data_IF_634518110223
#
_entry.id   IF_634518110223
#
_cell.length_a   1.000
_cell.length_b   1.000
_cell.length_c   1.000
_cell.angle_alpha   90.00
_cell.angle_beta   90.00
_cell.angle_gamma   90.00
#
_symmetry.space_group_name_H-M   'P 1'
#
loop_
_entity.id
_entity.type
_entity.pdbx_description
1 polymer ?
#
# COMPACT_ATOMS: atom_id res chain seq x y z
N UNK A 1 0.44 -20.52 -35.08
CA UNK A 1 0.93 -19.49 -34.42
C UNK A 1 2.18 -20.13 -34.11
N UNK A 2 2.41 -21.24 -33.39
CA UNK A 2 3.56 -22.09 -33.04
C UNK A 2 4.31 -22.33 -34.32
N UNK A 3 3.79 -22.41 -35.33
CA UNK A 3 4.99 -22.61 -36.04
C UNK A 3 5.88 -20.95 -36.71
N UNK A 4 5.04 -19.91 -37.09
CA UNK A 4 5.61 -18.72 -37.17
C UNK A 4 6.49 -18.38 -36.12
N UNK A 5 6.08 -18.06 -35.01
CA UNK A 5 7.01 -18.27 -33.46
C UNK A 5 8.66 -19.33 -33.50
N UNK A 6 8.55 -20.21 -34.18
CA UNK A 6 9.72 -21.58 -34.45
C UNK A 6 10.09 -20.99 -35.80
N UNK A 7 9.52 -20.49 -36.96
CA UNK A 7 10.58 -19.28 -37.44
C UNK A 7 11.57 -18.21 -37.43
N UNK A 8 10.87 -17.70 -36.55
CA UNK A 8 11.39 -16.40 -36.17
C UNK A 8 13.12 -16.47 -35.27
N UNK A 9 12.91 -17.57 -34.45
CA UNK A 9 13.64 -17.88 -34.01
C UNK A 9 14.66 -18.51 -34.46
N UNK A 10 14.67 -19.42 -35.82
CA UNK A 10 15.95 -20.12 -36.63
C UNK A 10 16.30 -18.67 -37.55
N UNK A 11 15.30 -18.07 -37.45
CA UNK A 11 15.64 -16.44 -38.72
C UNK A 11 16.71 -15.54 -37.97
N UNK A 12 16.75 -15.66 -36.47
CA UNK A 12 17.47 -14.06 -35.87
C UNK A 12 18.82 -15.38 -34.96
N UNK A 13 19.03 -16.37 -35.17
CA UNK A 13 20.09 -16.85 -34.70
C UNK A 13 20.50 -17.76 -35.28
N UNK A 14 21.78 -17.82 -35.69
CA UNK A 14 23.15 -18.83 -35.76
C UNK A 14 23.07 -20.09 -34.87
N UNK A 15 22.27 -21.09 -35.62
CA UNK A 15 21.95 -22.10 -34.85
C UNK A 15 23.05 -22.94 -33.17
N UNK A 16 24.08 -21.78 -33.74
CA UNK A 16 25.26 -22.44 -32.63
C UNK A 16 25.18 -21.80 -32.04
N UNK A 17 24.50 -20.24 -31.58
CA UNK A 17 24.62 -19.88 -30.41
C UNK A 17 22.93 -19.76 -29.27
N UNK A 18 22.91 -20.60 -28.54
CA UNK A 18 22.21 -21.48 -27.84
C UNK A 18 21.59 -21.14 -26.94
N UNK A 19 22.31 -20.26 -26.17
CA UNK A 19 22.51 -19.73 -24.36
C UNK A 19 21.10 -18.81 -24.68
N UNK A 20 20.34 -17.78 -25.63
CA UNK A 20 19.26 -16.75 -24.83
C UNK A 20 18.19 -17.28 -24.27
N UNK A 21 18.05 -16.70 -23.04
CA UNK A 21 16.77 -16.75 -22.09
C UNK A 21 15.24 -17.13 -23.14
N UNK A 22 14.89 -17.06 -24.35
CA UNK A 22 14.40 -17.36 -25.23
C UNK A 22 13.95 -18.59 -25.48
N UNK A 23 15.47 -18.84 -26.26
CA UNK A 23 15.08 -20.18 -26.87
C UNK A 23 15.49 -21.62 -25.56
N UNK A 24 16.06 -21.06 -24.43
CA UNK A 24 15.38 -21.90 -23.20
C UNK A 24 14.15 -22.55 -22.72
N UNK A 25 12.87 -21.16 -22.87
CA UNK A 25 11.68 -21.17 -22.42
C UNK A 25 10.51 -21.64 -24.30
N UNK A 26 11.65 -21.93 -24.49
CA UNK A 26 11.17 -22.47 -26.32
C UNK A 26 11.73 -24.12 -26.24
N UNK A 27 12.59 -24.15 -25.71
CA UNK A 27 13.50 -25.53 -25.23
C UNK A 27 12.10 -26.40 -24.43
N UNK A 28 11.27 -25.37 -23.42
CA UNK A 28 10.19 -26.21 -22.52
C UNK A 28 8.95 -26.52 -22.83
N UNK A 29 8.41 -25.53 -24.09
CA UNK A 29 7.34 -25.51 -24.10
C UNK A 29 7.64 -27.39 -25.42
N UNK A 30 8.49 -27.13 -26.17
CA UNK A 30 8.72 -28.27 -27.18
C UNK A 30 9.06 -29.78 -26.61
N UNK A 31 9.28 -29.66 -25.47
CA UNK A 31 9.94 -30.60 -24.15
C UNK A 31 8.42 -30.87 -23.67
N UNK A 32 7.50 -30.54 -23.65
CA UNK A 32 6.47 -30.76 -23.13
C UNK A 32 5.44 -30.69 -23.90
N UNK A 33 5.28 -30.41 -25.29
CA UNK A 33 4.71 -30.76 -26.31
C UNK A 33 4.73 -32.38 -26.70
N UNK A 34 6.10 -32.51 -27.18
CA UNK A 34 6.60 -33.86 -27.39
C UNK A 34 6.51 -34.80 -26.08
N UNK A 35 6.50 -34.92 -25.14
CA UNK A 35 6.64 -34.93 -23.80
C UNK A 35 8.02 -35.75 -23.19
N UNK A 36 9.11 -35.14 -24.02
CA UNK A 36 10.27 -35.43 -23.73
C UNK A 36 11.01 -34.68 -22.31
N UNK A 37 12.18 -35.15 -21.47
CA UNK A 37 12.95 -34.95 -20.39
C UNK A 37 13.84 -33.73 -21.30
N UNK A 38 14.44 -32.49 -20.71
CA UNK A 38 15.28 -31.80 -21.63
C UNK A 38 16.72 -32.02 -21.32
N UNK A 39 16.84 -33.08 -20.36
CA UNK A 39 17.97 -33.92 -19.83
C UNK A 39 18.71 -34.86 -20.91
N UNK A 40 17.73 -35.14 -21.96
CA UNK A 40 18.30 -35.97 -23.22
C UNK A 40 18.91 -36.08 -24.51
N UNK A 41 19.98 -36.37 -24.16
CA UNK A 41 20.77 -36.17 -25.21
C UNK A 41 20.25 -36.45 -26.53
N UNK A 42 19.17 -37.38 -27.20
CA UNK A 42 18.15 -37.56 -28.01
C UNK A 42 17.47 -35.89 -28.19
N UNK A 43 16.99 -34.84 -27.75
CA UNK A 43 16.41 -34.04 -27.12
C UNK A 43 17.02 -32.42 -28.18
N UNK A 44 18.40 -32.90 -28.01
CA UNK A 44 18.91 -31.37 -29.07
C UNK A 44 18.52 -31.74 -30.67
N UNK A 45 19.04 -33.27 -30.97
CA UNK A 45 18.70 -33.69 -31.98
C UNK A 45 17.22 -33.36 -32.53
N UNK A 46 16.23 -34.10 -31.71
CA UNK A 46 14.88 -33.82 -32.03
C UNK A 46 13.97 -32.66 -32.13
N UNK A 47 14.81 -31.64 -31.36
CA UNK A 47 14.23 -30.06 -31.47
C UNK A 47 15.12 -29.50 -32.73
N UNK A 48 16.55 -30.17 -33.17
CA UNK A 48 16.92 -29.66 -34.58
C UNK A 48 16.02 -29.85 -35.54
N UNK A 49 15.91 -31.34 -35.46
CA UNK A 49 14.54 -32.03 -36.56
C UNK A 49 13.14 -31.11 -36.49
N UNK A 50 12.52 -30.96 -35.82
CA UNK A 50 11.30 -29.72 -35.20
C UNK A 50 11.73 -28.05 -35.97
N UNK A 51 12.47 -27.67 -35.69
CA UNK A 51 13.51 -26.52 -36.27
C UNK A 51 13.38 -26.45 -38.00
N UNK A 52 14.10 -27.69 -38.05
CA UNK A 52 14.15 -28.02 -39.75
C UNK A 52 12.45 -27.92 -40.47
N UNK A 53 11.75 -28.69 -40.02
CA UNK A 53 10.50 -29.20 -40.39
C UNK A 53 9.59 -27.49 -40.31
N UNK A 54 9.86 -27.40 -39.21
CA UNK A 54 9.33 -25.48 -38.91
C UNK A 54 8.99 -24.60 -39.95
N UNK A 55 10.88 -24.85 -40.46
CA UNK A 55 11.22 -24.07 -41.82
C UNK A 55 11.15 -24.39 -43.59
N UNK A 56 10.52 -25.96 -43.28
CA UNK A 56 10.15 -26.46 -44.44
C UNK A 56 8.38 -25.97 -45.07
N UNK A 57 8.28 -26.15 -46.57
CA UNK A 57 7.23 -26.07 -47.11
C UNK A 57 5.71 -26.23 -46.08
N UNK A 58 4.64 -25.40 -46.51
CA UNK A 58 3.33 -25.22 -45.99
C UNK A 58 2.69 -27.29 -45.28
N UNK A 59 3.20 -27.60 -46.71
CA UNK A 59 2.88 -29.09 -46.58
C UNK A 59 3.30 -30.19 -45.79
N UNK A 60 5.01 -30.05 -46.04
CA UNK A 60 5.31 -30.51 -44.79
C UNK A 60 5.03 -30.53 -43.56
N UNK A 61 5.03 -29.38 -43.12
CA UNK A 61 4.01 -28.73 -41.80
C UNK A 61 2.85 -29.88 -41.52
N UNK A 62 1.88 -29.22 -42.41
CA UNK A 62 0.63 -30.26 -41.54
C UNK A 62 1.01 -31.29 -41.58
N UNK A 63 1.92 -32.42 -42.53
CA UNK A 63 1.57 -33.59 -42.11
C UNK A 63 2.72 -33.94 -40.94
N UNK A 64 3.63 -33.06 -40.85
CA UNK A 64 4.19 -33.40 -39.17
C UNK A 64 2.89 -33.17 -37.97
N UNK A 65 2.02 -32.39 -38.14
CA UNK A 65 0.76 -32.14 -37.24
C UNK A 65 0.06 -33.43 -36.83
N UNK A 66 -0.51 -33.49 -38.25
CA UNK A 66 -1.23 -34.62 -38.67
C UNK A 66 -0.05 -36.01 -38.03
N UNK A 67 0.48 -36.17 -38.20
CA UNK A 67 1.20 -37.02 -37.07
C UNK A 67 1.28 -37.00 -36.23
N UNK A 68 1.61 -35.87 -35.55
CA UNK A 68 1.74 -35.46 -34.20
C UNK A 68 0.62 -36.11 -33.25
N UNK A 69 -0.42 -35.38 -33.81
CA UNK A 69 -2.05 -35.46 -33.46
C UNK A 69 -2.18 -37.38 -33.31
N UNK A 70 -2.09 -38.12 -34.42
CA UNK A 70 -1.90 -39.58 -34.67
C UNK A 70 -1.07 -40.25 -33.61
N UNK A 71 0.08 -39.73 -33.36
CA UNK A 71 0.76 -40.14 -32.08
C UNK A 71 0.70 -40.16 -30.60
N UNK A 72 -0.16 -38.44 -30.14
CA UNK A 72 -1.07 -38.31 -29.31
C UNK A 72 -2.15 -39.03 -29.36
N UNK A 73 -2.92 -39.80 -29.71
CA UNK A 73 -3.93 -40.23 -30.14
C UNK A 73 -3.57 -42.64 -30.13
N UNK A 74 -2.11 -42.72 -30.37
CA UNK A 74 -2.27 -44.08 -30.23
C UNK A 74 -1.55 -44.12 -28.31
N UNK A 75 -1.17 -43.07 -28.00
CA UNK A 75 -0.55 -43.19 -26.98
C UNK A 75 -2.22 -43.51 -25.88
N UNK A 76 -2.96 -43.52 -26.55
CA UNK A 76 -4.41 -43.64 -25.48
C UNK A 76 -4.82 -44.94 -26.19
N UNK A 77 -4.28 -45.69 -27.15
CA UNK A 77 -4.68 -46.94 -27.17
C UNK A 77 -3.38 -47.92 -26.98
N UNK A 78 -2.89 -48.58 -25.96
CA UNK A 78 -2.64 -49.48 -26.09
C UNK A 78 -1.33 -50.23 -26.91
N UNK A 79 -0.25 -50.14 -26.38
CA UNK A 79 1.13 -50.87 -26.72
C UNK A 79 0.69 -52.57 -26.88
N UNK A 80 0.56 -53.22 -27.89
CA UNK A 80 0.69 -54.88 -27.54
C UNK A 80 2.17 -55.17 -27.70
N UNK A 81 3.05 -55.78 -27.01
CA UNK A 81 4.46 -56.44 -27.29
C UNK A 81 4.21 -57.03 -28.55
N UNK A 82 5.55 -56.26 -29.40
CA UNK A 82 6.45 -56.72 -30.71
C UNK A 82 6.54 -55.69 -32.15
N UNK A 83 7.37 -55.32 -31.59
CA UNK A 83 8.03 -53.80 -32.54
C UNK A 83 8.50 -54.67 -33.73
N UNK A 84 7.34 -54.16 -34.85
CA UNK A 84 8.13 -54.18 -36.37
C UNK A 84 8.20 -52.68 -36.28
N UNK A 85 9.85 -52.44 -36.75
CA UNK A 85 10.35 -51.60 -36.54
C UNK A 85 10.00 -50.59 -37.81
N UNK A 86 9.69 -49.50 -37.66
CA UNK A 86 9.08 -48.52 -38.53
C UNK A 86 9.60 -48.60 -40.14
N UNK A 87 11.64 -49.08 -40.35
CA UNK A 87 12.09 -49.22 -41.15
C UNK A 87 11.67 -50.12 -41.78
N UNK A 88 11.10 -51.37 -41.42
CA UNK A 88 10.93 -52.58 -42.22
C UNK A 88 9.79 -53.05 -42.82
N UNK A 89 8.94 -51.85 -42.31
CA UNK A 89 7.47 -51.32 -43.23
C UNK A 89 7.77 -50.87 -44.63
N UNK A 90 8.44 -49.84 -44.72
CA UNK A 90 8.81 -49.09 -45.68
C UNK A 90 8.87 -49.81 -46.86
N UNK A 91 9.97 -50.81 -46.60
CA UNK A 91 10.93 -51.83 -47.62
C UNK A 91 9.61 -53.04 -48.27
N UNK A 92 9.18 -53.01 -47.19
CA UNK A 92 7.57 -54.46 -47.43
C UNK A 92 7.05 -53.75 -48.56
N UNK A 93 6.55 -52.77 -48.97
CA UNK A 93 5.40 -52.12 -49.72
C UNK A 93 6.65 -52.06 -51.38
N UNK A 94 7.61 -51.49 -51.47
CA UNK A 94 8.01 -51.16 -52.60
C UNK A 94 8.32 -52.95 -53.13
N UNK A 95 8.34 -53.97 -52.02
CA UNK A 95 8.65 -55.13 -53.11
C UNK A 95 7.50 -55.25 -54.47
N UNK A 96 7.89 -56.37 -55.75
CA UNK A 96 6.43 -56.83 -56.33
C UNK A 96 6.05 -57.80 -55.42
N UNK A 97 4.56 -57.84 -55.64
CA UNK A 97 3.66 -58.41 -55.30
C UNK A 97 4.32 -60.24 -55.02
N UNK A 98 4.79 -60.62 -55.57
CA UNK A 98 5.25 -62.24 -56.01
C UNK A 98 6.65 -62.15 -54.45
N UNK A 99 7.26 -61.26 -54.92
CA UNK A 99 8.19 -61.57 -53.43
C UNK A 99 7.52 -61.25 -51.81
N UNK A 100 6.42 -60.58 -52.05
CA UNK A 100 5.75 -60.20 -50.85
C UNK A 100 4.92 -61.29 -50.47
N UNK A 101 4.74 -62.29 -51.54
CA UNK A 101 4.02 -63.55 -51.31
C UNK A 101 5.24 -64.53 -51.02
N UNK A 102 6.30 -64.56 -51.45
CA UNK A 102 7.49 -65.57 -50.87
C UNK A 102 8.08 -64.91 -49.74
N UNK A 103 7.63 -64.33 -49.32
CA UNK A 103 7.85 -63.96 -47.52
C UNK A 103 7.02 -64.28 -47.09
N UNK A 104 6.02 -64.06 -47.08
CA UNK A 104 4.96 -64.42 -46.69
C UNK A 104 4.84 -66.34 -46.55
N UNK A 105 5.06 -66.96 -47.35
CA UNK A 105 5.19 -68.29 -47.55
C UNK A 105 6.30 -69.07 -46.98
N UNK A 106 7.35 -68.28 -46.83
CA UNK A 106 8.52 -68.44 -46.10
C UNK A 106 8.62 -68.42 -44.54
N UNK A 107 7.82 -66.85 -44.58
CA UNK A 107 7.11 -66.71 -42.81
C UNK A 107 6.40 -68.05 -42.68
N UNK A 108 5.34 -68.41 -43.04
CA UNK A 108 4.12 -69.02 -42.62
C UNK A 108 4.49 -71.02 -42.65
N UNK A 109 5.55 -71.12 -43.41
CA UNK A 109 6.53 -72.64 -43.54
C UNK A 109 6.18 -73.05 -41.68
N UNK A 110 5.82 -72.98 -41.02
CA UNK A 110 5.42 -73.44 -39.87
C UNK A 110 4.17 -74.02 -39.15
N UNK A 111 3.06 -73.68 -40.05
CA UNK A 111 1.77 -74.38 -39.73
C UNK A 111 1.22 -75.05 -40.73
N UNK A 112 1.61 -76.59 -41.23
CA UNK A 112 0.52 -77.95 -41.98
C UNK A 112 -0.71 -76.83 -42.30
N UNK A 113 -0.94 -76.85 -43.54
CA UNK A 113 -2.06 -76.21 -44.16
C UNK A 113 -3.26 -77.29 -43.79
N UNK A 114 -3.00 -78.24 -43.46
CA UNK A 114 -4.11 -78.92 -42.40
C UNK A 114 -4.79 -79.30 -41.30
N UNK A 115 -4.08 -77.88 -40.30
CA UNK A 115 -4.22 -77.86 -38.77
C UNK A 115 -4.91 -76.68 -39.28
N UNK A 116 -4.39 -75.65 -40.04
CA UNK A 116 -5.50 -74.60 -40.26
C UNK A 116 -6.74 -74.70 -40.97
N UNK A 117 -6.57 -75.49 -41.96
CA UNK A 117 -7.73 -76.01 -42.53
C UNK A 117 -8.88 -76.34 -41.70
N UNK A 118 -8.50 -77.62 -40.41
CA UNK A 118 -9.17 -77.91 -39.67
C UNK A 118 -9.37 -76.75 -38.95
N UNK A 119 -8.68 -75.93 -38.02
CA UNK A 119 -9.35 -74.83 -37.18
C UNK A 119 -10.24 -73.96 -38.02
N UNK A 120 -10.43 -73.93 -39.30
CA UNK A 120 -11.26 -73.01 -39.77
C UNK A 120 -12.45 -73.35 -40.06
N UNK A 121 -12.62 -75.03 -40.22
CA UNK A 121 -14.03 -75.76 -40.23
C UNK A 121 -14.64 -76.03 -38.71
N UNK A 122 -13.66 -76.05 -37.70
CA UNK A 122 -13.88 -75.90 -36.51
C UNK A 122 -14.62 -74.47 -36.01
N UNK A 123 -13.99 -73.71 -35.98
CA UNK A 123 -14.46 -72.04 -36.33
C UNK A 123 -16.17 -71.64 -36.75
N UNK A 124 -16.14 -72.55 -37.97
CA UNK A 124 -17.44 -72.44 -38.85
C UNK A 124 -18.66 -73.05 -38.59
N UNK A 125 -18.07 -74.43 -37.88
CA UNK A 125 -19.20 -75.60 -36.91
C UNK A 125 -19.63 -74.88 -35.65
N UNK A 126 -18.45 -74.21 -34.89
CA UNK A 126 -18.64 -73.44 -33.88
C UNK A 126 -19.33 -71.82 -33.83
N UNK A 127 -19.56 -71.65 -34.85
CA UNK A 127 -20.06 -70.52 -35.25
C UNK A 127 -21.88 -70.97 -35.85
N UNK A 128 -21.91 -71.61 -36.67
CA UNK A 128 -23.31 -72.58 -36.74
C UNK A 128 -24.34 -73.05 -35.49
N UNK A 129 -23.31 -73.39 -34.48
CA UNK A 129 -23.59 -73.91 -33.15
C UNK A 129 -24.10 -72.67 -32.26
N UNK A 130 -23.26 -71.67 -32.24
CA UNK A 130 -23.92 -70.84 -31.64
C UNK A 130 -24.89 -69.42 -32.24
N UNK A 131 -25.13 -69.52 -33.64
CA UNK A 131 -25.97 -68.64 -34.17
C UNK A 131 -27.30 -69.46 -33.68
N UNK A 132 -27.56 -70.78 -33.91
CA UNK A 132 -28.51 -71.81 -33.01
C UNK A 132 -28.94 -71.90 -31.62
N UNK A 133 -27.74 -70.72 -30.90
CA UNK A 133 -28.00 -70.53 -29.44
C UNK A 133 -28.86 -69.01 -29.47
N UNK A 134 -28.26 -68.46 -30.49
CA UNK A 134 -28.53 -66.73 -30.42
C UNK A 134 -29.87 -66.56 -31.41
N UNK A 135 -30.68 -67.36 -30.76
CA UNK A 135 -32.35 -66.98 -31.00
C UNK A 135 -32.80 -66.38 -29.64
N UNK A 136 -32.27 -65.38 -29.46
CA UNK A 136 -32.96 -64.56 -28.56
C UNK A 136 -34.14 -64.14 -29.00
N UNK A 137 -35.22 -63.48 -28.43
CA UNK A 137 -36.57 -63.62 -28.73
C UNK A 137 -36.87 -62.21 -29.19
N UNK A 138 -37.00 -61.88 -30.55
CA UNK A 138 -36.96 -60.88 -31.33
C UNK A 138 -37.63 -59.79 -30.50
N UNK A 139 -39.00 -60.36 -29.56
CA UNK A 139 -39.44 -59.06 -28.86
C UNK A 139 -38.67 -58.65 -27.44
N UNK A 140 -37.92 -59.35 -26.92
CA UNK A 140 -36.76 -58.91 -25.74
C UNK A 140 -35.78 -57.75 -26.13
N UNK A 141 -35.04 -58.00 -27.65
CA UNK A 141 -34.45 -57.12 -28.25
C UNK A 141 -35.03 -55.88 -28.81
N UNK A 142 -36.32 -55.81 -29.11
CA UNK A 142 -37.37 -54.83 -29.23
C UNK A 142 -37.42 -53.52 -28.21
N UNK A 143 -37.74 -54.82 -26.91
CA UNK A 143 -37.68 -53.83 -25.72
C UNK A 143 -37.13 -53.14 -24.94
N UNK A 144 -35.77 -54.01 -25.67
CA UNK A 144 -34.32 -53.14 -24.94
C UNK A 144 -34.06 -52.39 -26.04
N UNK A 145 -34.60 -51.97 -26.95
CA UNK A 145 -34.25 -50.79 -28.20
C UNK A 145 -35.37 -49.79 -27.50
N UNK A 146 -36.34 -49.84 -27.36
CA UNK A 146 -37.59 -49.04 -26.87
C UNK A 146 -36.87 -48.52 -25.34
N UNK A 147 -36.22 -49.23 -23.85
CA UNK A 147 -35.70 -48.43 -23.09
C UNK A 147 -34.58 -47.54 -23.44
N UNK A 148 -33.64 -48.25 -24.63
CA UNK A 148 -32.83 -47.34 -24.60
C UNK A 148 -33.16 -46.28 -25.42
N UNK A 149 -34.12 -46.06 -26.54
CA UNK A 149 -34.70 -45.00 -27.01
C UNK A 149 -35.42 -43.66 -25.87
N UNK A 150 -35.59 -44.09 -24.89
CA UNK A 150 -36.07 -43.81 -23.86
C UNK A 150 -35.16 -43.08 -22.95
N UNK A 151 -34.18 -44.16 -22.27
CA UNK A 151 -32.79 -43.57 -22.00
C UNK A 151 -32.20 -42.19 -22.50
N UNK A 152 -32.23 -42.47 -24.26
CA UNK A 152 -31.53 -41.09 -25.06
C UNK A 152 -32.35 -39.93 -25.05
N UNK A 153 -33.87 -40.02 -24.90
CA UNK A 153 -34.73 -39.01 -24.84
C UNK A 153 -34.51 -38.43 -23.46
N UNK A 154 -34.32 -38.87 -22.44
CA UNK A 154 -33.87 -38.28 -20.92
C UNK A 154 -32.62 -37.76 -21.05
N UNK A 155 -31.65 -38.38 -21.44
CA UNK A 155 -30.12 -37.82 -21.40
C UNK A 155 -30.34 -36.52 -22.66
N UNK A 156 -30.68 -36.58 -23.56
CA UNK A 156 -30.69 -35.41 -24.53
C UNK A 156 -31.84 -34.09 -23.61
N UNK A 157 -32.60 -34.57 -23.14
CA UNK A 157 -33.38 -33.47 -22.34
C UNK A 157 -32.61 -32.60 -21.51
N UNK A 158 -31.97 -33.78 -20.34
CA UNK A 158 -30.81 -32.92 -19.64
C UNK A 158 -29.72 -32.37 -20.05
N UNK A 159 -29.03 -32.70 -21.14
CA UNK A 159 -27.97 -32.37 -22.14
C UNK A 159 -28.68 -30.82 -23.00
N UNK A 160 -29.48 -30.47 -22.96
CA UNK A 160 -30.55 -29.24 -23.53
C UNK A 160 -30.60 -28.37 -21.59
N UNK A 161 -30.81 -28.94 -21.19
CA UNK A 161 -31.07 -27.93 -19.60
C UNK A 161 -29.82 -27.41 -18.94
N UNK A 162 -28.44 -28.26 -19.43
CA UNK A 162 -27.16 -27.99 -19.10
C UNK A 162 -26.62 -27.08 -19.91
N UNK A 163 -26.99 -27.11 -21.11
CA UNK A 163 -26.45 -26.00 -22.13
C UNK A 163 -27.18 -24.80 -21.46
N UNK A 164 -28.70 -24.45 -21.46
CA UNK A 164 -29.15 -23.15 -20.89
C UNK A 164 -28.61 -22.63 -19.71
N UNK A 165 -28.17 -23.62 -18.98
CA UNK A 165 -27.67 -23.20 -17.50
C UNK A 165 -26.19 -22.89 -17.29
N UNK A 166 -25.18 -23.58 -18.51
CA UNK A 166 -23.88 -22.81 -18.84
C UNK A 166 -24.46 -21.67 -19.86
N UNK A 167 -24.99 -21.62 -20.60
CA UNK A 167 -25.15 -20.04 -21.27
C UNK A 167 -25.72 -19.45 -20.10
N UNK A 168 -26.41 -19.34 -18.93
CA UNK A 168 -26.66 -18.03 -18.10
C UNK A 168 -25.32 -18.26 -17.03
N UNK A 169 -25.09 -19.43 -17.07
CA UNK A 169 -23.26 -19.16 -16.00
C UNK A 169 -22.27 -17.90 -16.91
N UNK A 170 -22.26 -18.28 -17.91
CA UNK A 170 -21.64 -17.70 -19.29
C UNK A 170 -21.50 -15.99 -19.03
N UNK A 171 -23.00 -15.87 -19.29
CA UNK A 171 -23.22 -14.27 -19.59
C UNK A 171 -23.01 -13.86 -18.31
N UNK A 172 -23.66 -14.90 -16.65
CA UNK A 172 -22.77 -13.91 -15.61
C UNK A 172 -21.89 -13.65 -15.01
N UNK A 173 -20.72 -14.83 -15.96
CA UNK A 173 -19.19 -14.57 -15.56
C UNK A 173 -18.50 -12.79 -16.38
N UNK A 174 -19.37 -13.30 -17.68
CA UNK A 174 -19.03 -11.52 -18.40
C UNK A 174 -19.28 -10.53 -17.94
N UNK A 175 -20.50 -10.50 -17.14
CA UNK A 175 -20.86 -9.41 -16.48
C UNK A 175 -20.28 -8.79 -15.26
N UNK A 176 -19.79 -10.09 -14.34
CA UNK A 176 -18.75 -9.68 -13.18
C UNK A 176 -17.32 -9.56 -13.64
N UNK A 177 -16.80 -9.48 -14.74
CA UNK A 177 -16.04 -9.42 -15.27
C UNK A 177 -15.87 -7.68 -15.87
N UNK A 178 -16.89 -7.63 -16.37
CA UNK A 178 -17.18 -5.98 -16.42
C UNK A 178 -17.60 -5.62 -15.02
N UNK A 179 -17.48 -5.85 -14.43
CA UNK A 179 -17.91 -4.88 -12.76
C UNK A 179 -15.96 -5.10 -12.68
N UNK A 180 -15.64 -6.00 -12.45
CA UNK A 180 -14.31 -6.23 -12.25
C UNK A 180 -13.46 -4.99 -12.75
N UNK A 181 -13.15 -5.02 -14.03
CA UNK A 181 -12.74 -3.88 -15.17
C UNK A 181 -13.06 -2.92 -14.62
N UNK A 182 -14.59 -2.09 -14.32
CA UNK A 182 -15.11 -0.92 -13.87
C UNK A 182 -14.35 -0.61 -12.75
N UNK A 183 -14.26 -1.29 -11.65
CA UNK A 183 -14.01 -1.26 -10.26
C UNK A 183 -12.41 -1.09 -10.05
N UNK A 184 -11.55 -1.62 -11.31
CA UNK A 184 -10.16 -1.30 -11.40
C UNK A 184 -9.80 0.25 -11.84
N UNK A 185 -10.83 0.43 -13.05
CA UNK A 185 -10.69 1.88 -13.41
C UNK A 185 -11.16 2.92 -12.00
N UNK A 186 -11.95 2.64 -11.45
CA UNK A 186 -12.31 3.70 -10.23
C UNK A 186 -10.90 3.55 -9.28
N UNK A 187 -10.23 2.45 -9.39
CA UNK A 187 -9.58 2.33 -8.01
C UNK A 187 -8.16 3.05 -8.71
N UNK A 188 -8.03 3.05 -10.08
CA UNK A 188 -6.65 3.88 -10.62
C UNK A 188 -6.70 5.17 -10.59
N UNK A 189 -8.39 5.33 -10.36
CA UNK A 189 -8.66 7.19 -10.43
C UNK A 189 -8.45 7.74 -9.33
N UNK A 190 -8.98 6.88 -8.42
CA UNK A 190 -8.49 7.30 -6.55
C UNK A 190 -7.30 7.13 -6.38
N UNK A 191 -6.33 6.12 -6.99
CA UNK A 191 -4.67 6.30 -7.26
C UNK A 191 -4.57 7.46 -7.52
N UNK A 192 -5.00 7.87 -8.70
CA UNK A 192 -3.97 9.58 -9.30
C UNK A 192 -5.10 10.62 -8.49
N UNK A 193 -5.83 11.21 -7.84
CA UNK A 193 -6.67 11.68 -6.86
C UNK A 193 -5.29 11.44 -5.70
N UNK A 194 -5.14 10.57 -4.75
CA UNK A 194 -4.35 10.55 -3.82
C UNK A 194 -3.12 11.40 -4.26
N UNK A 195 -2.26 10.41 -5.62
CA UNK A 195 -0.75 10.84 -5.75
C UNK A 195 -1.25 12.65 -5.68
N UNK A 196 -2.29 13.12 -6.41
CA UNK A 196 -2.34 14.51 -6.73
C UNK A 196 -2.36 15.20 -5.35
N UNK A 197 -3.11 14.76 -4.22
CA UNK A 197 -3.07 15.80 -2.60
C UNK A 197 -1.49 15.13 -1.98
N UNK A 198 -0.90 14.11 -2.16
CA UNK A 198 0.45 13.84 -1.38
C UNK A 198 1.27 15.33 -2.34
N UNK A 199 1.64 15.68 -3.29
CA UNK A 199 1.70 16.54 -4.13
C UNK A 199 1.83 17.90 -3.55
N UNK A 200 0.46 18.09 -3.26
CA UNK A 200 0.06 19.15 -2.79
C UNK A 200 0.18 19.66 -1.49
N UNK A 201 0.06 18.45 -0.83
CA UNK A 201 1.26 18.01 0.75
C UNK A 201 2.40 18.56 0.59
N UNK A 202 3.01 18.50 -0.02
CA UNK A 202 4.57 18.28 0.08
C UNK A 202 4.58 20.01 -0.64
N UNK A 203 3.95 20.43 -1.39
CA UNK A 203 3.82 21.63 -1.93
C UNK A 203 3.61 22.43 -0.11
N UNK A 204 2.91 22.22 0.50
CA UNK A 204 1.98 23.12 1.49
C UNK A 204 3.65 23.20 3.00
N UNK A 205 3.99 21.57 2.85
CA UNK A 205 5.33 21.60 3.71
C UNK A 205 6.48 22.53 3.12
N UNK A 206 6.57 22.40 2.13
CA UNK A 206 7.77 23.78 1.65
C UNK A 206 7.44 24.95 1.99
N UNK A 207 5.92 25.58 1.37
CA UNK A 207 5.40 26.86 2.01
C UNK A 207 5.35 27.41 3.69
N UNK A 208 5.23 26.10 4.19
CA UNK A 208 5.30 26.12 5.72
C UNK A 208 6.90 26.34 6.24
N UNK A 209 7.52 25.47 5.52
CA UNK A 209 8.97 25.68 5.85
C UNK A 209 9.92 27.19 5.45
N UNK A 210 9.54 27.88 4.59
CA UNK A 210 9.75 28.98 3.58
C UNK A 210 9.14 30.27 4.57
N UNK A 211 8.14 29.90 5.46
CA UNK A 211 7.28 31.08 6.13
C UNK A 211 7.95 31.09 7.56
N UNK A 212 8.40 29.39 8.02
CA UNK A 212 9.49 29.54 8.97
C UNK A 212 10.60 30.36 8.94
N UNK A 213 11.36 30.56 7.88
CA UNK A 213 12.51 30.98 7.93
C UNK A 213 12.12 32.61 7.71
N UNK A 214 11.09 32.88 7.20
CA UNK A 214 11.10 34.26 7.55
C UNK A 214 10.55 35.02 8.92
N UNK A 215 9.77 33.94 9.44
CA UNK A 215 9.63 34.42 10.82
C UNK A 215 10.76 34.65 11.28
N UNK A 216 11.47 33.22 11.71
CA UNK A 216 13.08 33.17 12.09
C UNK A 216 14.02 34.58 12.04
N UNK A 217 13.68 35.25 10.65
CA UNK A 217 14.75 36.37 10.41
C UNK A 217 13.63 37.28 10.80
N UNK A 218 12.56 37.31 11.24
CA UNK A 218 11.99 38.55 11.69
C UNK A 218 11.71 38.48 13.20
N UNK A 219 11.95 37.29 13.91
CA UNK A 219 12.75 37.65 15.36
C UNK A 219 13.41 38.04 15.45
N UNK A 220 15.13 37.50 15.02
CA UNK A 220 16.24 38.17 14.99
C UNK A 220 16.30 39.46 14.61
N UNK A 221 15.33 40.11 13.70
CA UNK A 221 15.56 41.44 13.50
C UNK A 221 14.97 42.05 14.77
N UNK A 222 13.91 41.66 15.53
CA UNK A 222 13.05 42.41 16.73
C UNK A 222 13.77 42.50 17.54
N UNK A 223 14.33 40.95 17.66
CA UNK A 223 15.55 40.97 19.08
C UNK A 223 16.60 42.27 19.14
N UNK A 224 17.44 41.96 17.52
CA UNK A 224 18.35 43.05 17.54
C UNK A 224 17.99 44.45 18.21
N UNK A 225 16.34 44.71 17.49
CA UNK A 225 15.88 46.44 17.94
C UNK A 225 15.50 46.61 19.16
N UNK A 226 15.06 45.37 19.73
CA UNK A 226 14.97 45.41 21.08
C UNK A 226 16.09 45.37 22.17
N UNK A 227 17.28 45.46 21.73
CA UNK A 227 18.33 44.90 22.75
C UNK A 227 18.95 46.80 22.29
N UNK A 228 18.94 47.21 20.79
CA UNK A 228 19.23 48.99 20.98
C UNK A 228 18.64 49.52 21.52
N UNK A 229 17.29 49.42 21.30
CA UNK A 229 16.33 50.12 22.27
C UNK A 229 16.97 49.82 24.47
N UNK A 230 17.32 48.85 24.54
CA UNK A 230 17.79 48.45 26.14
C UNK A 230 18.90 49.31 25.84
N UNK A 231 19.81 49.41 25.29
CA UNK A 231 21.55 50.09 24.88
C UNK A 231 21.31 51.87 25.03
N UNK A 232 19.72 52.04 24.33
CA UNK A 232 19.42 53.94 24.25
C UNK A 232 19.07 54.20 25.64
N UNK A 233 18.20 53.11 26.69
CA UNK A 233 17.61 53.70 27.93
C UNK A 233 18.49 53.48 28.76
N UNK A 234 19.72 52.79 28.78
CA UNK A 234 21.01 52.75 29.64
C UNK A 234 21.72 54.49 29.42
N UNK A 235 21.97 54.66 28.46
CA UNK A 235 22.14 56.08 28.00
C UNK A 235 21.23 56.92 28.27
N UNK A 236 20.07 57.02 28.68
CA UNK A 236 19.07 58.03 28.90
C UNK A 236 19.51 57.95 30.85
N UNK A 237 19.39 56.86 31.19
CA UNK A 237 19.48 56.76 32.89
C UNK A 237 21.08 57.44 33.19
N UNK A 238 22.03 57.01 32.18
CA UNK A 238 23.23 57.27 32.72
C UNK A 238 23.30 58.72 32.65
N UNK A 239 22.56 59.72 31.44
CA UNK A 239 22.58 61.10 31.43
C UNK A 239 21.38 61.78 32.33
N UNK A 240 20.78 61.12 32.76
CA UNK A 240 19.25 61.16 34.10
C UNK A 240 20.97 61.53 35.34
N UNK A 241 21.67 60.55 35.61
CA UNK A 241 22.16 60.37 36.90
C UNK A 241 23.77 61.58 36.32
N UNK A 242 23.83 61.85 35.63
CA UNK A 242 24.78 63.17 35.36
C UNK A 242 24.42 64.90 35.52
N UNK A 243 23.18 64.86 35.39
CA UNK A 243 22.43 65.74 35.43
C UNK A 243 21.67 66.15 36.72
N UNK A 244 21.43 65.00 37.24
CA UNK A 244 20.85 65.39 39.39
C UNK A 244 22.10 65.08 39.97
N UNK A 245 23.60 64.81 39.31
CA UNK A 245 24.53 64.95 40.26
C UNK A 245 24.87 66.66 39.88
N UNK A 246 25.41 67.33 38.59
CA UNK A 246 25.10 68.43 38.59
C UNK A 246 24.02 69.68 39.11
N UNK A 247 22.82 69.35 39.44
CA UNK A 247 22.20 70.04 40.01
C UNK A 247 22.66 70.09 41.47
N UNK A 248 22.77 68.70 42.23
CA UNK A 248 23.37 68.87 43.31
C UNK A 248 24.64 69.87 43.47
N UNK A 249 25.63 69.45 42.64
CA UNK A 249 26.52 70.17 42.65
C UNK A 249 26.59 71.56 42.26
N UNK A 250 25.43 72.17 41.44
CA UNK A 250 24.88 73.84 41.54
C UNK A 250 24.23 74.44 43.20
N UNK A 251 23.58 73.44 43.68
CA UNK A 251 22.71 73.38 44.97
C UNK A 251 24.16 73.76 46.31
N UNK A 252 25.21 73.15 45.83
CA UNK A 252 25.91 73.55 46.76
C UNK A 252 26.98 74.54 46.95
N UNK A 253 27.54 74.98 45.36
CA UNK A 253 27.91 76.36 45.05
C UNK A 253 27.11 77.37 45.55
N UNK A 254 25.72 77.30 45.17
CA UNK A 254 24.93 78.33 45.49
C UNK A 254 24.53 78.21 47.20
N UNK A 255 24.68 77.70 47.79
CA UNK A 255 24.91 77.25 49.35
C UNK A 255 26.20 77.64 49.67
N UNK A 256 27.41 77.51 49.01
CA UNK A 256 28.48 78.13 49.59
C UNK A 256 28.58 79.96 49.20
N UNK A 257 27.76 80.29 47.95
CA UNK A 257 28.28 81.80 47.66
C UNK A 257 27.23 82.36 48.85
N UNK A 258 25.86 81.78 49.24
CA UNK A 258 25.53 82.46 50.34
C UNK A 258 25.95 82.73 51.66
N UNK A 259 26.61 81.87 51.87
CA UNK A 259 27.34 81.39 53.15
C UNK A 259 28.64 82.68 53.17
N UNK A 260 29.38 82.71 52.36
CA UNK A 260 29.79 83.66 51.77
C UNK A 260 29.69 85.17 52.02
N UNK A 261 28.30 85.71 51.31
CA UNK A 261 27.70 86.57 51.27
C UNK A 261 27.26 87.01 52.95
N UNK A 262 26.72 86.12 53.77
CA UNK A 262 26.41 86.18 54.94
C UNK A 262 27.90 86.57 55.83
N UNK A 263 29.12 85.80 55.48
CA UNK A 263 30.45 86.40 55.90
C UNK A 263 30.60 87.72 55.65
N UNK A 264 30.46 88.10 54.62
CA UNK A 264 30.77 89.12 53.88
C UNK A 264 29.80 90.48 54.30
N UNK A 265 28.47 90.10 54.87
CA UNK A 265 27.55 91.21 55.34
C UNK A 265 28.24 91.34 57.21
N UNK A 266 28.37 89.96 57.78
CA UNK A 266 29.01 90.21 59.00
C UNK A 266 29.92 90.82 59.35
N UNK A 267 31.22 90.82 58.60
CA UNK A 267 32.30 92.00 58.35
C UNK A 267 31.88 93.29 58.44
N UNK A 268 30.50 93.56 57.62
CA UNK A 268 30.46 95.02 57.61
C UNK A 268 29.41 95.27 58.98
N UNK A 269 29.01 94.41 59.37
CA UNK A 269 28.07 94.83 60.55
C UNK A 269 29.08 94.75 62.04
N UNK A 270 30.35 94.37 61.77
CA UNK A 270 31.50 94.65 62.62
C UNK A 270 31.91 95.98 62.47
N UNK A 271 32.10 96.00 61.94
CA UNK A 271 32.15 97.70 61.77
C UNK A 271 31.33 98.79 61.74
N UNK A 272 30.33 98.50 61.79
CA UNK A 272 29.23 98.91 61.92
C UNK A 272 28.38 99.26 63.60
N UNK A 273 28.41 98.10 64.29
CA UNK A 273 28.51 97.80 65.75
C UNK A 273 29.50 98.69 66.71
N UNK A 274 30.31 99.22 66.42
CA UNK A 274 31.07 100.44 67.24
C UNK A 274 30.17 101.83 67.03
N UNK A 275 28.64 101.92 66.53
CA UNK A 275 27.92 102.62 66.97
C UNK A 275 26.50 102.17 67.11
N UNK A 276 25.43 102.74 68.66
CA UNK A 276 24.15 102.07 68.06
C UNK A 276 24.10 101.13 69.24
N UNK A 277 23.81 101.12 70.31
CA UNK A 277 23.38 100.49 70.98
C UNK A 277 21.43 101.06 71.84
N UNK A 278 20.52 100.34 71.51
CA UNK A 278 19.62 100.65 72.13
C UNK A 278 18.75 99.56 71.63
N UNK A 279 17.14 99.18 72.59
CA UNK A 279 15.85 99.25 72.38
C UNK A 279 15.41 97.70 71.92
N UNK A 280 14.82 96.75 72.85
CA UNK A 280 14.08 96.21 73.92
C UNK A 280 12.91 96.20 72.84
N UNK A 281 12.41 95.11 73.69
CA UNK A 281 10.73 94.75 73.16
C UNK A 281 10.20 92.80 72.51
N UNK A 282 10.01 92.09 73.85
CA UNK A 282 8.87 91.19 73.90
C UNK A 282 8.39 90.51 72.61
N UNK A 283 8.09 89.31 72.43
CA UNK A 283 6.99 88.96 72.31
C UNK A 283 6.40 87.69 71.54
N UNK A 284 6.01 86.53 72.56
CA UNK A 284 4.97 85.29 71.71
C UNK A 284 5.11 84.15 71.26
N UNK A 285 4.78 83.19 72.14
CA UNK A 285 4.44 82.08 71.35
C UNK A 285 3.45 81.67 70.28
N UNK A 286 3.52 80.89 69.32
CA UNK A 286 2.34 79.87 69.06
C UNK A 286 2.85 78.81 68.04
N UNK A 287 2.17 77.41 68.89
CA UNK A 287 2.30 76.16 68.53
C UNK A 287 1.46 75.38 67.23
N UNK A 288 1.18 74.08 66.86
CA UNK A 288 1.99 73.42 65.44
C UNK A 288 0.45 72.88 64.81
N UNK A 289 0.32 72.47 63.37
CA UNK A 289 -0.29 72.11 62.50
C UNK A 289 0.64 71.22 62.18
N UNK A 290 0.01 69.59 62.65
CA UNK A 290 -0.63 68.64 62.33
C UNK A 290 -1.21 68.62 61.00
N UNK A 291 -0.86 66.97 60.69
CA UNK A 291 -1.64 66.24 59.18
C UNK A 291 -1.91 66.64 58.37
N UNK A 292 -1.67 65.99 57.18
CA UNK A 292 -2.10 65.04 55.98
C UNK A 292 -1.69 63.48 56.07
N UNK A 293 -2.33 63.17 56.52
CA UNK A 293 -3.21 62.01 55.92
C UNK A 293 -4.13 61.63 54.47
N UNK A 294 -3.62 60.91 53.89
CA UNK A 294 -4.99 60.74 52.79
C UNK A 294 -4.52 59.02 52.63
N UNK A 295 -5.66 58.66 53.46
CA UNK A 295 -6.26 56.97 53.02
C UNK A 295 -7.26 57.82 52.21
N UNK A 296 -6.97 56.87 51.12
CA UNK A 296 -8.08 56.71 50.10
C UNK A 296 -8.43 55.16 49.95
N UNK A 297 -9.24 54.94 50.79
CA UNK A 297 -9.86 53.14 50.77
C UNK A 297 -11.34 53.24 50.07
N UNK A 298 -11.64 53.02 49.27
CA UNK A 298 -13.19 52.30 48.69
C UNK A 298 -13.40 51.58 47.35
N UNK A 299 -12.78 50.25 47.44
CA UNK A 299 -14.12 49.33 47.02
C UNK A 299 -14.80 49.39 45.82
N UNK A 300 -14.68 48.23 45.34
CA UNK A 300 -16.00 47.86 44.00
C UNK A 300 -15.70 46.44 44.36
N UNK A 301 -16.39 45.76 44.92
CA UNK A 301 -16.83 44.16 44.99
C UNK A 301 -18.26 43.76 44.04
N UNK A 302 -17.43 43.65 42.71
CA UNK A 302 -18.26 42.96 42.13
C UNK A 302 -18.16 41.31 41.73
N UNK A 303 -18.99 41.20 42.87
CA UNK A 303 -19.55 39.40 43.10
C UNK A 303 -20.24 39.01 42.15
N UNK A 304 -19.92 38.60 40.84
CA UNK A 304 -20.43 38.32 39.65
C UNK A 304 -20.43 36.49 40.15
N UNK A 305 -21.38 36.04 41.00
CA UNK A 305 -21.61 34.57 41.40
C UNK A 305 -21.96 33.81 39.49
N UNK A 306 -21.18 33.15 39.11
CA UNK A 306 -22.28 32.73 37.88
C UNK A 306 -21.95 31.21 38.45
N UNK A 307 -22.96 30.76 38.89
CA UNK A 307 -22.71 29.12 38.81
C UNK A 307 -21.99 28.40 38.12
N UNK A 308 -20.79 28.21 37.75
CA UNK A 308 -19.60 27.54 36.56
C UNK A 308 -20.12 26.06 37.76
N UNK A 309 -20.63 25.61 36.49
CA UNK A 309 -20.57 23.97 36.80
C UNK A 309 -19.24 23.62 37.03
N UNK A 310 -18.55 23.34 38.08
CA UNK A 310 -17.37 22.68 38.07
C UNK A 310 -16.99 21.28 36.90
N UNK A 311 -16.18 22.02 36.04
CA UNK A 311 -15.55 21.16 34.95
C UNK A 311 -14.66 20.26 35.48
N UNK A 312 -14.80 19.06 35.82
CA UNK A 312 -13.88 18.83 36.58
C UNK A 312 -12.59 18.03 35.39
N UNK A 313 -11.61 19.34 35.61
CA UNK A 313 -10.11 19.10 35.06
C UNK A 313 -9.81 17.59 35.28
N UNK A 314 -9.21 16.53 34.26
CA UNK A 314 -8.33 15.88 34.68
C UNK A 314 -7.11 16.25 34.77
N UNK A 315 -6.14 15.60 35.89
CA UNK A 315 -4.92 15.80 35.79
C UNK A 315 -3.83 15.17 34.85
N UNK A 316 -2.71 15.09 35.05
CA UNK A 316 -1.59 14.49 34.37
C UNK A 316 -1.23 13.17 34.48
N UNK A 317 -1.44 12.03 33.96
CA UNK A 317 -0.70 10.87 34.66
C UNK A 317 -2.78 9.80 35.03
N UNK A 318 -3.36 10.87 35.18
CA UNK A 318 -5.15 9.82 35.75
C UNK A 318 -5.14 9.16 34.16
N UNK A 319 -5.60 8.05 34.28
CA UNK A 319 -6.57 7.35 33.70
C UNK A 319 -8.11 7.72 33.42
N UNK A 320 -8.29 7.97 32.09
CA UNK A 320 -9.31 8.54 31.43
C UNK A 320 -10.05 7.50 30.43
N UNK A 321 -11.46 7.61 30.19
CA UNK A 321 -12.21 7.27 28.43
C UNK A 321 -12.08 8.31 27.86
N UNK A 322 -11.00 7.83 26.66
CA UNK A 322 -10.99 9.13 25.43
C UNK A 322 -11.81 8.12 24.28
N UNK A 323 -13.04 9.13 23.22
CA UNK A 323 -13.41 8.97 22.22
C UNK A 323 -12.41 8.89 21.25
N UNK A 324 -12.61 7.53 20.68
CA UNK A 324 -11.64 7.59 19.06
C UNK A 324 -12.45 7.85 18.15
N UNK A 325 -11.80 8.43 17.18
CA UNK A 325 -12.82 9.69 16.05
C UNK A 325 -13.01 8.20 15.16
N UNK A 326 -12.02 7.34 14.48
CA UNK A 326 -12.56 6.76 13.13
C UNK A 326 -13.43 5.05 13.68
N UNK A 327 -13.55 4.94 14.70
CA UNK A 327 -14.81 3.82 15.35
C UNK A 327 -15.77 3.99 15.84
N UNK A 328 -15.94 5.40 16.87
CA UNK A 328 -16.64 6.60 17.06
C UNK A 328 -16.97 5.00 18.73
N UNK A 329 -16.10 4.97 19.09
CA UNK A 329 -16.11 4.01 20.10
C UNK A 329 -15.30 5.17 21.25
N UNK A 330 -15.26 4.42 22.64
CA UNK A 330 -14.64 5.15 23.85
C UNK A 330 -13.38 3.90 24.33
N UNK A 331 -12.51 4.69 24.34
CA UNK A 331 -11.66 3.38 24.99
C UNK A 331 -11.11 4.20 26.29
N UNK A 332 -9.98 3.32 26.90
CA UNK A 332 -9.53 3.30 28.27
C UNK A 332 -7.93 4.21 27.61
N UNK A 333 -7.19 5.34 28.33
CA UNK A 333 -6.31 5.94 27.90
C UNK A 333 -6.06 6.85 29.12
N UNK A 334 -4.30 7.14 29.45
CA UNK A 334 -3.79 8.14 30.32
C UNK A 334 -3.44 9.48 29.41
N UNK A 335 -4.06 10.39 30.34
CA UNK A 335 -3.16 11.78 30.15
C UNK A 335 -1.78 11.70 30.17
N UNK A 336 -1.38 12.22 28.65
CA UNK A 336 0.06 13.04 28.94
C UNK A 336 -0.04 14.31 29.19
N UNK A 337 -0.41 15.14 28.43
CA UNK A 337 -0.20 16.35 29.09
C UNK A 337 -1.56 17.04 28.89
N UNK A 338 -1.89 18.30 29.41
CA UNK A 338 -2.32 19.65 29.21
C UNK A 338 -2.31 20.16 28.53
N UNK A 339 -3.20 20.81 26.99
CA UNK A 339 -2.85 21.86 25.96
C UNK A 339 -3.82 22.81 26.15
N UNK A 340 -3.78 23.65 25.82
CA UNK A 340 -4.69 25.21 25.28
C UNK A 340 -5.97 24.93 24.86
N UNK A 341 -6.08 23.74 23.82
CA UNK A 341 -7.32 23.41 23.39
C UNK A 341 -7.87 21.84 24.01
N UNK A 342 -7.34 21.29 24.64
CA UNK A 342 -8.02 20.01 25.23
C UNK A 342 -6.59 19.29 25.64
N UNK A 343 -6.18 18.06 25.61
CA UNK A 343 -5.44 16.94 25.94
C UNK A 343 -4.63 16.18 25.34
N UNK A 344 -3.51 15.81 25.69
CA UNK A 344 -3.09 14.83 24.72
C UNK A 344 -3.20 13.66 25.17
N UNK A 345 -3.37 12.48 24.56
CA UNK A 345 -4.11 11.35 25.53
C UNK A 345 -3.14 10.19 24.50
N UNK A 346 -2.65 8.92 25.69
CA UNK A 346 -2.03 7.89 24.81
C UNK A 346 -3.18 6.67 25.53
N UNK A 347 -3.50 6.28 24.36
CA UNK A 347 -4.36 4.95 24.47
C UNK A 347 -3.57 3.71 24.70
N UNK A 348 -4.53 2.62 24.97
CA UNK A 348 -3.55 1.65 25.82
C UNK A 348 -3.05 0.64 24.40
N UNK A 349 -3.35 1.02 23.08
CA UNK A 349 -2.65 0.29 22.14
C UNK A 349 -1.95 0.55 21.63
N UNK A 350 -0.65 2.02 22.24
CA UNK A 350 0.01 2.78 21.69
C UNK A 350 -0.15 3.54 20.83
N UNK A 351 -1.35 3.85 20.55
CA UNK A 351 -1.91 5.39 20.26
C UNK A 351 -1.83 6.66 20.47
N UNK A 352 -0.97 7.87 19.94
CA UNK A 352 -1.21 9.14 20.13
C UNK A 352 -2.26 9.93 19.60
N UNK A 353 -3.22 10.50 20.60
CA UNK A 353 -3.87 11.88 19.87
C UNK A 353 -3.20 12.95 20.92
N UNK A 354 -3.10 13.99 20.16
CA UNK A 354 -2.87 15.43 20.55
C UNK A 354 -4.15 16.30 20.63
N UNK A 355 -4.04 17.30 21.04
CA UNK A 355 -5.13 18.03 21.05
C UNK A 355 -6.98 17.89 21.33
N UNK A 356 -6.96 16.44 22.21
CA UNK A 356 -8.67 16.40 22.50
C UNK A 356 -9.30 17.07 22.92
N UNK A 357 -10.71 17.28 22.52
CA UNK A 357 -11.07 18.72 23.21
C UNK A 357 -11.59 18.05 24.79
N UNK A 358 -11.94 18.34 25.57
CA UNK A 358 -12.46 18.20 27.05
C UNK A 358 -13.81 16.92 26.61
N UNK A 359 -14.46 17.51 26.01
CA UNK A 359 -16.20 16.63 25.62
C UNK A 359 -15.88 15.49 25.09
N UNK A 360 -14.65 15.12 24.87
CA UNK A 360 -14.33 13.56 24.53
C UNK A 360 -13.63 12.91 25.34
N UNK A 361 -13.53 13.53 26.78
CA UNK A 361 -12.66 13.06 27.70
C UNK A 361 -13.91 12.68 29.07
N UNK A 362 -13.90 11.88 29.40
CA UNK A 362 -14.38 11.75 30.84
C UNK A 362 -14.03 10.47 31.57
N UNK A 363 -14.06 10.70 32.54
CA UNK A 363 -13.86 9.74 34.04
C UNK A 363 -14.22 8.49 33.70
N UNK A 364 -12.95 7.38 34.25
CA UNK A 364 -13.66 6.42 34.05
C UNK A 364 -14.31 5.37 34.90
N UNK A 365 -15.03 4.82 33.91
CA UNK A 365 -15.92 4.26 34.89
C UNK A 365 -15.44 3.29 36.12
N UNK A 366 -15.04 3.46 37.30
CA UNK A 366 -14.67 2.31 37.93
C UNK A 366 -15.76 1.37 38.14
N UNK A 367 -15.62 -0.16 37.29
CA UNK A 367 -16.52 -0.81 37.22
C UNK A 367 -16.56 -1.57 38.83
N UNK A 368 -17.10 -0.81 39.73
CA UNK A 368 -17.39 -1.34 40.70
C UNK A 368 -18.30 -2.44 40.60
N UNK A 369 -18.76 -2.89 40.36
CA UNK A 369 -19.91 -3.98 40.08
C UNK A 369 -19.26 -5.55 40.56
#
# INVERSE_FOLDING_TARGET
MFRKEATKIVGDTDISCMQSSEVKQWKDIICTILGMDRKAEEFHNKYKIVLKIAKSKDSVWRKFLEFCSAFEMNEIRNTPRGSLKITQLRDFSMLSSDNQIHILEETLQTKDWRVFKREVESVSSDRKKTIGKTKADPSDVDRKINENECKIKQLTAEREKLATTSSTLKSKLTEEQKKTEDFETLLNQERKKCSALEIKLQQLRRSENELKVVLDKQIDKNEKSSNLLQVEKTKYQTLEEMYNKLEEAKACLEKKVQEFEESSRCQHIEKHKSQVDNSIVSGRDLTPKQKLKNDCSHSDNLNKKKRRMSSKEFEVGTSVEAFWYPDKCWYTAKILMKTGKGYEVKYDVDKFVKDLPLKYVRAEKNSTE
#
